data_IF_735423839155
#
_entry.id   IF_735423839155
#
_cell.length_a   1.000
_cell.length_b   1.000
_cell.length_c   1.000
_cell.angle_alpha   90.00
_cell.angle_beta   90.00
_cell.angle_gamma   90.00
#
_symmetry.space_group_name_H-M   'P 1'
#
loop_
_entity.id
_entity.type
_entity.pdbx_description
1 polymer ?
#
# COMPACT_ATOMS: atom_id res chain seq x y z
N UNK A 1 38.79 28.57 18.80
CA UNK A 1 38.11 27.73 17.97
C UNK A 1 37.57 28.91 16.85
N UNK A 2 38.56 29.21 16.09
CA UNK A 2 39.17 28.54 14.96
C UNK A 2 37.92 28.11 13.57
N UNK A 3 38.39 28.67 12.44
CA UNK A 3 38.60 29.60 11.74
C UNK A 3 38.21 29.73 10.06
N UNK A 4 38.02 30.69 10.34
CA UNK A 4 38.50 31.68 8.41
C UNK A 4 38.65 30.84 7.46
N UNK A 5 37.50 31.60 6.19
CA UNK A 5 37.88 31.65 5.27
C UNK A 5 39.08 31.75 4.33
N UNK A 6 39.09 31.46 3.24
CA UNK A 6 40.20 31.82 2.17
C UNK A 6 40.45 30.48 1.27
N UNK A 7 40.57 30.41 -0.18
CA UNK A 7 41.13 31.09 -1.02
C UNK A 7 40.76 30.28 -2.47
N UNK A 8 40.46 31.02 -3.96
CA UNK A 8 40.58 30.62 -4.94
C UNK A 8 42.07 29.98 -5.74
N UNK A 9 42.34 28.95 -6.48
CA UNK A 9 43.05 29.69 -7.98
C UNK A 9 43.05 27.72 -8.59
N UNK A 10 43.32 27.35 -9.63
CA UNK A 10 43.61 28.06 -11.03
C UNK A 10 44.84 26.72 -11.71
N UNK A 11 44.29 26.01 -12.01
CA UNK A 11 44.89 25.22 -13.26
C UNK A 11 46.53 24.98 -13.65
N UNK A 12 46.99 24.50 -14.64
CA UNK A 12 48.50 24.50 -15.33
C UNK A 12 49.22 23.07 -14.45
N UNK A 13 50.09 22.38 -15.42
CA UNK A 13 49.80 21.82 -16.38
C UNK A 13 51.18 20.36 -16.31
N UNK A 14 51.09 19.28 -17.22
CA UNK A 14 52.11 18.06 -17.62
C UNK A 14 53.51 17.33 -16.72
N UNK A 15 53.80 16.69 -16.23
CA UNK A 15 54.74 15.68 -17.24
C UNK A 15 54.51 14.38 -16.91
N UNK A 16 54.29 13.28 -18.06
CA UNK A 16 55.12 12.19 -18.20
C UNK A 16 55.80 11.13 -17.09
N UNK A 17 55.11 9.86 -17.60
CA UNK A 17 55.80 8.48 -17.67
C UNK A 17 56.47 8.25 -17.13
N UNK A 18 56.10 6.91 -16.00
CA UNK A 18 57.40 5.72 -15.83
C UNK A 18 56.11 5.08 -15.77
N UNK A 19 57.03 3.82 -16.81
CA UNK A 19 56.51 2.53 -17.31
C UNK A 19 56.80 1.44 -16.01
N UNK A 20 55.86 1.22 -15.29
CA UNK A 20 56.17 -0.29 -14.19
C UNK A 20 54.82 -1.52 -14.55
N UNK A 21 54.81 -2.31 -15.32
CA UNK A 21 53.80 -3.85 -15.23
C UNK A 21 54.28 -4.04 -13.73
N UNK A 22 53.23 -4.11 -12.87
CA UNK A 22 53.53 -5.06 -11.72
C UNK A 22 51.87 -5.86 -11.96
N UNK A 23 51.88 -6.77 -12.12
CA UNK A 23 50.31 -7.62 -11.51
C UNK A 23 49.79 -7.27 -10.76
N UNK A 24 49.06 -6.68 -10.15
CA UNK A 24 48.39 -6.54 -8.92
C UNK A 24 46.49 -6.89 -9.26
N UNK A 25 46.72 -8.64 -9.32
CA UNK A 25 44.92 -8.76 -9.47
C UNK A 25 44.84 -8.94 -7.98
N UNK A 26 43.83 -7.42 -7.65
CA UNK A 26 42.21 -7.89 -6.46
C UNK A 26 40.87 -6.68 -7.23
N UNK A 27 40.57 -6.95 -8.81
CA UNK A 27 39.40 -6.79 -9.13
C UNK A 27 38.83 -7.37 -7.99
N UNK A 28 38.03 -6.70 -7.06
CA UNK A 28 36.97 -6.88 -6.06
C UNK A 28 35.61 -6.80 -7.50
N UNK A 29 35.81 -8.00 -7.84
CA UNK A 29 34.33 -8.35 -8.21
C UNK A 29 33.52 -8.58 -7.09
N UNK A 30 32.73 -7.17 -6.39
CA UNK A 30 31.88 -6.90 -5.85
C UNK A 30 30.44 -6.84 -6.64
N UNK A 31 30.22 -8.43 -6.55
CA UNK A 31 29.17 -8.69 -7.07
C UNK A 31 28.00 -8.24 -7.35
N UNK A 32 27.48 -7.19 -8.25
CA UNK A 32 26.57 -6.17 -8.24
C UNK A 32 25.28 -7.61 -7.75
N UNK A 33 24.61 -7.32 -6.59
CA UNK A 33 23.78 -8.45 -6.57
C UNK A 33 22.63 -7.57 -7.48
N UNK A 34 22.41 -8.51 -8.88
CA UNK A 34 21.37 -8.21 -9.72
C UNK A 34 19.97 -7.93 -8.43
N UNK A 35 19.55 -7.08 -7.96
CA UNK A 35 18.02 -6.54 -7.33
C UNK A 35 17.41 -6.67 -8.87
N UNK A 36 16.78 -8.02 -8.91
CA UNK A 36 15.61 -8.62 -9.71
C UNK A 36 14.63 -7.58 -8.89
N UNK A 37 14.11 -6.68 -9.37
CA UNK A 37 13.00 -5.83 -8.83
C UNK A 37 11.61 -6.27 -10.30
N UNK A 38 11.20 -6.99 -10.33
CA UNK A 38 10.18 -7.97 -10.41
C UNK A 38 9.15 -8.59 -9.66
N UNK A 39 8.85 -7.76 -8.47
CA UNK A 39 7.68 -8.24 -7.31
C UNK A 39 6.38 -8.12 -8.01
N UNK A 40 6.09 -9.27 -8.29
CA UNK A 40 4.49 -9.14 -9.26
C UNK A 40 3.41 -7.98 -8.55
N UNK A 41 2.75 -7.01 -8.33
CA UNK A 41 2.70 -6.07 -7.44
C UNK A 41 1.20 -6.81 -6.93
N UNK A 42 0.73 -8.31 -7.49
CA UNK A 42 -0.61 -9.29 -6.82
C UNK A 42 -0.07 -10.58 -6.61
N UNK A 43 -0.60 -10.91 -5.79
CA UNK A 43 -1.12 -12.30 -5.55
C UNK A 43 -1.41 -12.85 -6.79
N UNK A 44 -0.98 -14.68 -7.02
CA UNK A 44 -1.45 -15.48 -7.99
C UNK A 44 -2.95 -15.78 -7.76
N UNK A 45 -3.06 -15.89 -6.43
CA UNK A 45 -4.71 -16.40 -5.94
C UNK A 45 -4.82 -15.07 -4.63
N UNK A 46 -6.18 -15.32 -4.30
CA UNK A 46 -6.69 -14.37 -3.13
C UNK A 46 -6.17 -14.88 -2.19
N UNK A 47 -6.01 -14.18 -1.31
CA UNK A 47 -5.14 -14.26 0.19
C UNK A 47 -6.10 -14.61 1.31
N UNK A 48 -7.34 -14.01 1.37
CA UNK A 48 -8.38 -14.53 2.08
C UNK A 48 -9.35 -14.88 1.24
N UNK A 49 -10.73 -15.64 2.04
CA UNK A 49 -12.06 -16.10 1.43
C UNK A 49 -13.02 -14.48 1.38
N UNK A 50 -13.54 -14.33 0.76
CA UNK A 50 -14.74 -13.31 0.93
C UNK A 50 -15.80 -13.66 1.98
N UNK A 51 -15.82 -15.04 1.69
CA UNK A 51 -17.20 -15.50 3.05
C UNK A 51 -16.90 -15.50 4.32
N UNK A 52 -15.27 -15.79 4.86
CA UNK A 52 -14.79 -15.58 6.23
C UNK A 52 -15.21 -14.44 6.57
N UNK A 53 -14.50 -13.18 5.48
CA UNK A 53 -14.79 -11.75 5.53
C UNK A 53 -16.40 -11.28 6.12
N UNK A 54 -16.98 -11.46 5.14
CA UNK A 54 -18.56 -11.75 5.05
C UNK A 54 -19.45 -12.14 6.86
N UNK A 55 -18.77 -13.37 7.35
CA UNK A 55 -19.20 -13.94 7.98
C UNK A 55 -18.54 -13.15 9.16
N UNK A 56 -17.41 -12.67 9.46
CA UNK A 56 -16.44 -11.82 10.46
C UNK A 56 -17.58 -10.52 10.26
N UNK A 57 -17.91 -9.60 9.46
CA UNK A 57 -18.19 -8.25 9.51
C UNK A 57 -19.75 -8.49 10.00
N UNK A 58 -20.24 -9.69 10.02
CA UNK A 58 -21.92 -10.07 10.33
C UNK A 58 -21.73 -9.94 12.07
N UNK A 59 -20.98 -11.16 12.12
CA UNK A 59 -20.65 -11.26 13.29
C UNK A 59 -20.29 -10.32 14.59
N UNK A 60 -19.38 -9.02 13.81
CA UNK A 60 -19.48 -8.00 14.69
C UNK A 60 -20.74 -6.74 14.42
N UNK A 61 -21.54 -7.34 13.95
CA UNK A 61 -22.73 -6.27 13.34
C UNK A 61 -22.09 -5.25 12.43
N UNK A 62 -21.14 -5.04 11.49
CA UNK A 62 -21.40 -4.06 10.33
C UNK A 62 -22.53 -4.25 9.69
N UNK A 63 -23.01 -3.05 9.48
CA UNK A 63 -24.06 -2.55 8.59
C UNK A 63 -23.47 -2.79 6.82
N UNK A 64 -24.79 -2.79 6.25
CA UNK A 64 -25.08 -3.38 4.95
C UNK A 64 -23.40 -3.71 4.40
N UNK A 65 -23.03 -5.71 5.28
CA UNK A 65 -21.99 -5.85 4.96
C UNK A 65 -21.81 -6.19 3.07
N UNK A 66 -22.83 -6.46 2.85
CA UNK A 66 -22.61 -6.80 0.81
C UNK A 66 -22.74 -5.46 0.31
N UNK A 67 -22.21 -4.28 1.05
CA UNK A 67 -21.98 -3.59 -0.20
C UNK A 67 -20.28 -3.06 0.76
N UNK A 68 -20.03 -2.97 1.84
CA UNK A 68 -18.94 -3.19 2.67
C UNK A 68 -17.79 -4.16 2.38
N UNK A 69 -17.88 -5.34 1.89
CA UNK A 69 -17.31 -6.46 1.31
C UNK A 69 -17.11 -5.97 -0.18
N UNK A 70 -17.90 -5.52 -1.14
CA UNK A 70 -17.35 -4.78 -2.16
C UNK A 70 -16.55 -3.60 -2.26
N UNK A 71 -16.35 -2.74 -1.22
CA UNK A 71 -15.23 -2.08 -0.88
C UNK A 71 -13.89 -2.99 -0.78
N UNK A 72 -13.44 -3.10 0.20
CA UNK A 72 -12.64 -4.84 0.37
C UNK A 72 -12.14 -4.83 -0.81
N UNK A 73 -12.88 -5.74 -2.01
CA UNK A 73 -12.54 -6.26 -2.72
C UNK A 73 -11.84 -5.08 -4.02
N UNK A 74 -13.15 -3.81 -3.66
CA UNK A 74 -12.27 -3.19 -4.59
C UNK A 74 -11.05 -2.37 -4.34
N UNK A 75 -10.58 -2.39 -2.95
CA UNK A 75 -9.60 -1.62 -2.55
C UNK A 75 -8.51 -2.61 -2.87
N UNK A 76 -8.89 -3.89 -2.41
CA UNK A 76 -7.68 -5.24 -2.61
C UNK A 76 -7.43 -5.25 -4.19
N UNK A 77 -7.91 -5.35 -4.96
CA UNK A 77 -8.52 -5.77 -6.05
C UNK A 77 -8.44 -7.30 -5.98
N UNK A 78 -9.59 -7.33 -5.10
CA UNK A 78 -10.24 -9.14 -4.72
C UNK A 78 -8.91 -9.95 -4.22
N UNK A 79 -8.54 -9.16 -3.01
CA UNK A 79 -7.52 -10.02 -1.74
C UNK A 79 -6.24 -10.00 -2.55
N UNK A 80 -5.86 -9.78 -4.28
CA UNK A 80 -4.71 -10.28 -4.28
C UNK A 80 -3.64 -8.63 -4.47
N UNK A 81 -3.92 -8.02 -3.94
CA UNK A 81 -2.52 -6.41 -4.02
C UNK A 81 -1.96 -6.28 -2.83
N UNK A 82 -0.53 -7.03 -3.21
CA UNK A 82 0.50 -7.37 -2.51
C UNK A 82 0.48 -5.96 -1.04
N UNK A 83 0.44 -5.10 -1.93
CA UNK A 83 0.32 -3.38 -1.05
C UNK A 83 -0.52 -3.68 0.17
N UNK A 84 -1.66 -4.10 -0.39
CA UNK A 84 -2.46 -3.59 1.33
C UNK A 84 -2.66 -5.05 1.91
N UNK A 85 -2.68 -6.29 0.80
CA UNK A 85 -2.49 -7.67 1.92
C UNK A 85 -1.48 -8.18 3.11
N UNK A 86 -0.12 -7.47 2.45
CA UNK A 86 0.99 -7.49 3.01
C UNK A 86 0.73 -6.79 3.96
N UNK A 87 -0.33 -6.02 4.64
CA UNK A 87 -0.50 -5.13 5.64
C UNK A 87 -1.75 -5.46 6.25
N UNK A 88 -2.66 -6.29 5.98
CA UNK A 88 -3.66 -7.03 6.15
C UNK A 88 -4.97 -5.84 6.65
N UNK A 89 -4.60 -5.08 5.29
CA UNK A 89 -5.56 -3.72 5.32
C UNK A 89 -6.16 -3.86 4.01
N UNK A 90 -7.79 -3.98 4.63
CA UNK A 90 -8.85 -4.96 3.42
C UNK A 90 -9.60 -3.27 2.98
N UNK A 91 -9.32 -1.98 3.55
CA UNK A 91 -10.31 -1.10 3.30
C UNK A 91 -9.10 0.20 3.17
N UNK A 92 -8.37 -0.09 2.70
CA UNK A 92 -7.32 1.21 2.62
C UNK A 92 -6.98 2.11 3.21
N UNK A 93 -7.38 1.95 4.27
CA UNK A 93 -7.39 3.19 5.40
C UNK A 93 -5.69 3.96 5.35
N UNK A 94 -5.63 5.09 5.86
CA UNK A 94 -3.83 5.23 5.67
C UNK A 94 -3.65 6.77 7.13
N UNK A 95 -2.30 6.63 7.84
CA UNK A 95 -2.22 7.30 8.59
C UNK A 95 -1.35 8.48 7.97
N UNK A 96 -1.58 9.50 8.01
CA UNK A 96 -0.93 10.57 7.05
C UNK A 96 -0.70 10.22 6.05
N UNK A 97 0.35 10.16 5.16
CA UNK A 97 0.51 9.45 4.16
C UNK A 97 1.21 7.89 3.64
N UNK A 98 1.04 7.32 4.48
CA UNK A 98 0.96 5.58 4.67
C UNK A 98 0.01 5.39 4.71
N UNK A 99 -0.01 3.70 4.06
CA UNK A 99 -1.06 2.96 4.79
C UNK A 99 -1.02 2.18 5.92
N UNK A 100 -2.16 2.28 6.54
CA UNK A 100 -1.98 1.01 7.99
C UNK A 100 -1.72 0.15 7.87
N UNK A 101 -1.30 -0.49 8.69
CA UNK A 101 -0.80 -1.84 9.10
C UNK A 101 -1.29 -2.37 10.02
N UNK A 102 -1.86 -3.61 10.14
CA UNK A 102 -2.55 -4.03 11.24
C UNK A 102 -1.82 -5.90 11.37
N UNK A 103 -2.18 -6.35 12.09
CA UNK A 103 -1.68 -7.50 13.01
C UNK A 103 -2.26 -8.98 12.00
N UNK A 104 -3.74 -8.53 11.81
CA UNK A 104 -4.01 -9.97 11.16
C UNK A 104 -5.55 -8.83 10.11
N UNK A 105 -6.13 -9.51 9.46
CA UNK A 105 -7.21 -8.51 8.72
C UNK A 105 -8.47 -8.52 9.19
N UNK A 106 -8.99 -9.15 10.35
CA UNK A 106 -9.97 -9.04 10.97
C UNK A 106 -9.73 -8.07 12.04
N UNK A 107 -8.65 -7.23 12.02
CA UNK A 107 -8.41 -5.87 12.78
C UNK A 107 -8.76 -4.72 11.73
N UNK A 108 -8.14 -5.08 10.43
CA UNK A 108 -8.82 -3.52 9.71
C UNK A 108 -10.86 -3.83 9.95
N UNK A 109 -11.04 -4.91 9.82
CA UNK A 109 -12.53 -4.70 9.59
C UNK A 109 -12.84 -4.48 11.04
N UNK A 110 -12.30 -4.59 12.49
CA UNK A 110 -12.95 -4.08 13.48
C UNK A 110 -12.67 -2.32 13.36
N UNK A 111 -11.71 -1.83 12.78
CA UNK A 111 -10.95 -0.46 12.67
C UNK A 111 -12.33 -0.05 11.51
N UNK A 112 -12.78 -0.77 10.58
CA UNK A 112 -13.57 -0.30 9.74
C UNK A 112 -14.99 -0.34 10.56
N UNK A 113 -15.68 -1.41 11.16
CA UNK A 113 -16.21 -1.26 12.73
C UNK A 113 -16.83 0.11 13.16
N UNK A 114 -15.49 0.02 13.70
CA UNK A 114 -15.51 2.02 14.31
C UNK A 114 -15.15 2.58 13.53
N UNK A 115 -15.15 2.74 12.43
CA UNK A 115 -15.02 4.26 11.98
C UNK A 115 -16.42 3.99 11.17
N UNK A 116 -17.17 3.22 10.72
CA UNK A 116 -18.51 2.67 10.46
C UNK A 116 -19.81 3.73 11.30
N UNK A 117 -19.41 3.04 12.66
CA UNK A 117 -20.28 3.26 14.34
C UNK A 117 -20.31 5.05 14.17
N UNK A 118 -18.90 5.68 14.01
CA UNK A 118 -18.72 7.38 14.28
C UNK A 118 -19.39 7.94 12.95
N UNK A 119 -19.47 7.21 11.99
CA UNK A 119 -19.44 8.19 11.04
C UNK A 119 -21.27 8.36 10.12
N UNK A 120 -21.38 6.70 10.10
CA UNK A 120 -22.69 6.40 9.76
C UNK A 120 -23.94 6.66 10.94
N UNK A 121 -24.69 7.93 11.25
CA UNK A 121 -25.06 7.36 12.48
C UNK A 121 -26.34 8.06 12.15
N UNK A 122 -26.56 8.12 10.82
CA UNK A 122 -28.52 7.39 10.38
C UNK A 122 -28.63 6.36 9.79
N UNK A 123 -29.07 5.33 10.54
CA UNK A 123 -29.40 4.20 9.55
C UNK A 123 -30.75 3.75 9.06
N UNK A 124 -31.04 5.42 8.42
CA UNK A 124 -32.17 5.47 7.28
C UNK A 124 -31.94 6.59 5.97
N UNK A 125 -29.96 6.45 5.85
CA UNK A 125 -29.59 7.10 5.42
C UNK A 125 -29.29 5.79 3.94
N UNK A 126 -29.46 6.36 2.76
CA UNK A 126 -28.74 5.21 1.82
C UNK A 126 -27.01 4.79 2.11
N UNK A 127 -26.94 4.08 2.12
CA UNK A 127 -25.31 3.71 2.62
C UNK A 127 -24.38 4.26 1.38
N UNK A 128 -24.94 4.55 0.08
CA UNK A 128 -24.13 5.17 -1.20
C UNK A 128 -24.17 6.64 -0.88
N UNK A 129 -25.65 7.36 -0.41
CA UNK A 129 -25.36 8.70 -0.22
C UNK A 129 -24.03 8.91 1.19
N UNK A 130 -24.41 7.74 2.27
CA UNK A 130 -23.10 8.17 3.38
C UNK A 130 -21.79 8.04 2.92
N UNK A 131 -21.35 7.04 1.78
CA UNK A 131 -20.06 6.98 1.48
C UNK A 131 -19.33 8.40 0.68
N UNK A 132 -20.49 8.71 -0.10
CA UNK A 132 -20.86 9.77 -0.77
C UNK A 132 -20.05 11.23 -0.15
N UNK A 133 -20.91 10.99 0.59
CA UNK A 133 -21.08 12.66 1.75
C UNK A 133 -20.00 12.52 2.59
N UNK A 134 -19.59 11.41 3.31
CA UNK A 134 -17.89 11.35 4.10
C UNK A 134 -16.91 11.06 2.98
N UNK A 135 -17.03 11.54 1.57
CA UNK A 135 -15.67 11.51 0.93
C UNK A 135 -15.05 10.11 0.66
N UNK A 136 -15.56 8.87 1.42
CA UNK A 136 -14.74 7.73 1.65
C UNK A 136 -13.67 7.60 0.59
N UNK A 137 -13.94 7.68 -0.56
CA UNK A 137 -13.06 7.71 -2.05
C UNK A 137 -13.15 8.99 -2.79
N UNK A 138 -11.60 9.15 -2.99
CA UNK A 138 -11.31 10.33 -3.67
C UNK A 138 -12.12 10.80 -5.60
N UNK A 139 -12.37 9.60 -5.76
CA UNK A 139 -12.91 9.45 -7.35
C UNK A 139 -14.49 9.99 -7.36
N UNK A 140 -14.52 10.42 -8.27
CA UNK A 140 -16.24 11.11 -8.32
C UNK A 140 -16.99 9.92 -8.94
N UNK A 141 -16.78 8.77 -9.46
CA UNK A 141 -17.37 7.77 -10.05
C UNK A 141 -17.32 6.47 -8.99
N UNK A 142 -16.31 6.93 -7.52
CA UNK A 142 -16.52 5.16 -6.81
C UNK A 142 -17.89 4.77 -6.74
N UNK A 143 -18.54 5.37 -6.50
CA UNK A 143 -20.10 4.64 -6.31
C UNK A 143 -20.60 3.84 -7.11
N UNK A 144 -20.49 4.45 -8.72
CA UNK A 144 -20.68 3.60 -9.69
C UNK A 144 -19.76 2.28 -10.25
N UNK A 145 -18.19 2.72 -9.42
CA UNK A 145 -17.21 1.08 -9.57
C UNK A 145 -17.38 0.26 -8.88
N UNK A 146 -18.13 0.46 -7.40
CA UNK A 146 -18.27 -0.01 -6.57
C UNK A 146 -19.81 -1.02 -6.36
N UNK A 147 -20.67 -0.13 -7.30
CA UNK A 147 -21.65 -1.05 -7.44
C UNK A 147 -21.30 -2.26 -8.94
N UNK A 148 -20.49 -1.89 -9.32
CA UNK A 148 -20.32 -3.29 -10.17
C UNK A 148 -19.21 -4.24 -9.72
N UNK A 149 -18.78 -3.93 -8.89
CA UNK A 149 -18.17 -5.22 -8.08
C UNK A 149 -18.90 -6.39 -7.88
N UNK A 150 -18.31 -7.87 -8.40
CA UNK A 150 -18.75 -8.73 -8.34
C UNK A 150 -18.17 -9.74 -6.45
N UNK A 151 -18.86 -10.07 -6.15
CA UNK A 151 -18.37 -10.99 -5.27
C UNK A 151 -18.25 -12.37 -5.74
N UNK A 152 -17.05 -12.95 -5.78
CA UNK A 152 -16.74 -14.15 -6.20
C UNK A 152 -16.03 -14.77 -5.15
N UNK A 153 -17.23 -15.85 -4.58
CA UNK A 153 -17.15 -16.96 -3.55
C UNK A 153 -16.34 -17.50 -4.57
N UNK A 154 -15.33 -18.30 -3.48
CA UNK A 154 -14.81 -19.93 -4.04
C UNK A 154 -15.27 -21.18 -4.00
#
# INVERSE_FOLDING_TARGET
MNYRCMKKAAFVVFCLAFSFSCFGQKDSVVAKRKITHSHNKYYSKPRIDANDVIAYMDSIGIKHSEVVIKQALLETGHFRARLLMDRNNLFAFRFTKHYMRFSHWKKSVDYYKNWQDKFYTNDKEDYYLFLKRIRYARAKNYINVLKQVRVRTN
#
